data_IF_918225022641
#
_entry.id   IF_918225022641
#
_cell.length_a   1.000
_cell.length_b   1.000
_cell.length_c   1.000
_cell.angle_alpha   90.00
_cell.angle_beta   90.00
_cell.angle_gamma   90.00
#
_symmetry.space_group_name_H-M   'P 1'
#
loop_
_entity.id
_entity.type
_entity.pdbx_description
1 polymer ?
#
# COMPACT_ATOMS: atom_id res chain seq x y z
N UNK A 1 -45.13 19.60 -65.28
CA UNK A 1 -43.84 20.51 -64.56
C UNK A 1 -44.40 20.81 -62.94
N UNK A 2 -45.99 21.21 -62.76
CA UNK A 2 -46.08 21.41 -61.46
C UNK A 2 -45.86 20.66 -60.22
N UNK A 3 -46.12 19.52 -60.40
CA UNK A 3 -46.10 18.55 -59.55
C UNK A 3 -44.84 18.41 -59.11
N UNK A 4 -43.67 18.84 -60.25
CA UNK A 4 -41.87 18.02 -60.15
C UNK A 4 -41.56 19.91 -59.04
N UNK A 5 -42.43 20.90 -59.55
CA UNK A 5 -42.29 22.45 -58.92
C UNK A 5 -42.28 22.10 -57.12
N UNK A 6 -43.78 21.62 -57.10
CA UNK A 6 -44.36 21.27 -55.68
C UNK A 6 -43.82 20.50 -54.96
N UNK A 7 -42.86 19.31 -55.43
CA UNK A 7 -42.20 18.50 -54.47
C UNK A 7 -40.76 19.17 -54.21
N UNK A 8 -40.56 19.95 -55.32
CA UNK A 8 -39.40 20.81 -54.90
C UNK A 8 -39.41 21.61 -53.81
N UNK A 9 -40.46 22.35 -53.39
CA UNK A 9 -40.98 23.33 -52.90
C UNK A 9 -41.40 22.84 -51.65
N UNK A 10 -41.87 21.80 -51.27
CA UNK A 10 -42.36 21.16 -49.74
C UNK A 10 -40.30 20.26 -49.69
N UNK A 11 -39.66 19.89 -49.98
CA UNK A 11 -38.31 19.71 -49.78
C UNK A 11 -37.38 21.04 -49.57
N UNK A 12 -37.75 22.01 -49.50
CA UNK A 12 -36.78 23.27 -49.74
C UNK A 12 -37.39 23.80 -48.26
N UNK A 13 -38.82 23.54 -48.50
CA UNK A 13 -39.73 23.96 -47.11
C UNK A 13 -39.19 23.39 -45.80
N UNK A 14 -39.15 21.89 -45.75
CA UNK A 14 -38.20 20.83 -44.42
C UNK A 14 -37.40 21.33 -44.59
N UNK A 15 -36.37 21.73 -45.85
CA UNK A 15 -34.86 22.20 -45.49
C UNK A 15 -34.61 22.95 -44.58
N UNK A 16 -35.64 24.23 -44.56
CA UNK A 16 -35.34 25.24 -44.13
C UNK A 16 -35.85 25.20 -42.85
N UNK A 17 -36.66 24.20 -42.45
CA UNK A 17 -37.59 24.18 -41.21
C UNK A 17 -36.67 23.42 -40.24
N UNK A 18 -35.49 22.65 -40.97
CA UNK A 18 -34.57 21.99 -40.34
C UNK A 18 -33.37 22.89 -39.62
N UNK A 19 -32.96 23.67 -40.98
CA UNK A 19 -31.88 24.26 -40.56
C UNK A 19 -32.26 25.62 -39.68
N UNK A 20 -33.09 26.01 -39.47
CA UNK A 20 -33.79 27.07 -38.40
C UNK A 20 -33.84 26.49 -37.02
N UNK A 21 -34.15 25.00 -37.01
CA UNK A 21 -34.25 24.40 -35.88
C UNK A 21 -32.90 24.15 -35.48
N UNK A 22 -31.86 23.68 -36.52
CA UNK A 22 -30.17 23.89 -36.11
C UNK A 22 -29.56 24.73 -35.59
N UNK A 23 -29.88 25.93 -36.20
CA UNK A 23 -30.05 27.23 -35.76
C UNK A 23 -29.94 27.96 -34.85
N UNK A 24 -31.14 27.49 -33.89
CA UNK A 24 -32.12 27.89 -32.89
C UNK A 24 -31.37 26.87 -32.02
N UNK A 25 -31.31 25.91 -31.78
CA UNK A 25 -30.95 24.67 -31.22
C UNK A 25 -29.15 24.85 -30.84
N UNK A 26 -28.61 25.63 -31.89
CA UNK A 26 -27.09 25.13 -31.77
C UNK A 26 -26.40 23.77 -32.51
N UNK A 27 -27.23 22.98 -32.54
CA UNK A 27 -26.81 21.01 -32.57
C UNK A 27 -27.39 20.91 -33.62
N UNK A 28 -26.56 20.40 -34.82
CA UNK A 28 -26.57 19.37 -35.79
C UNK A 28 -27.46 18.13 -35.74
N UNK A 29 -26.90 17.40 -34.26
CA UNK A 29 -28.39 16.13 -33.88
C UNK A 29 -28.71 16.92 -32.79
N UNK A 30 -30.21 17.01 -33.09
CA UNK A 30 -31.20 17.13 -31.99
C UNK A 30 -32.12 15.97 -30.92
N UNK A 31 -32.47 15.39 -32.38
CA UNK A 31 -32.91 14.04 -32.21
C UNK A 31 -32.44 12.64 -32.49
N UNK A 32 -33.02 11.87 -32.22
CA UNK A 32 -32.60 10.26 -32.67
C UNK A 32 -32.61 9.89 -33.55
N UNK A 33 -33.68 11.05 -34.77
CA UNK A 33 -34.35 11.16 -35.85
C UNK A 33 -33.29 11.80 -37.16
N UNK A 34 -32.13 12.30 -35.95
CA UNK A 34 -30.82 13.43 -37.22
C UNK A 34 -30.35 12.14 -37.42
N UNK A 35 -29.38 11.63 -36.37
CA UNK A 35 -28.41 11.02 -36.28
C UNK A 35 -28.61 9.97 -34.68
N UNK A 36 -29.44 8.77 -35.16
CA UNK A 36 -29.43 7.84 -33.84
C UNK A 36 -27.80 7.81 -33.62
N UNK A 37 -26.99 7.23 -34.11
CA UNK A 37 -25.57 6.74 -33.96
C UNK A 37 -24.73 7.89 -33.00
N UNK A 38 -24.85 9.23 -33.94
CA UNK A 38 -24.51 10.06 -33.35
C UNK A 38 -24.59 10.63 -31.94
N UNK A 39 -25.97 10.37 -31.50
CA UNK A 39 -26.68 10.72 -30.09
C UNK A 39 -26.32 10.03 -28.88
N UNK A 40 -26.20 8.87 -29.41
CA UNK A 40 -25.95 7.85 -28.42
C UNK A 40 -23.83 7.90 -28.01
N UNK A 41 -23.35 8.09 -29.17
CA UNK A 41 -21.93 8.69 -28.89
C UNK A 41 -21.81 10.11 -27.93
N UNK A 42 -22.74 10.59 -28.58
CA UNK A 42 -23.16 12.37 -27.72
C UNK A 42 -23.08 12.07 -26.25
N UNK A 43 -24.46 11.70 -26.28
CA UNK A 43 -24.80 11.20 -24.83
C UNK A 43 -23.98 10.62 -23.60
N UNK A 44 -23.37 9.46 -24.27
CA UNK A 44 -22.24 8.61 -23.72
C UNK A 44 -20.79 9.97 -23.53
N UNK A 45 -20.29 10.89 -24.20
CA UNK A 45 -19.18 11.95 -24.25
C UNK A 45 -19.49 12.66 -23.24
N UNK A 46 -20.84 13.06 -23.38
CA UNK A 46 -21.73 14.10 -21.84
C UNK A 46 -21.53 13.60 -20.11
N UNK A 47 -22.00 11.95 -20.49
CA UNK A 47 -21.86 11.43 -19.28
C UNK A 47 -20.35 11.26 -19.02
N UNK A 48 -19.44 11.15 -19.58
CA UNK A 48 -18.01 10.91 -19.30
C UNK A 48 -17.69 12.63 -19.26
N UNK A 49 -17.77 13.79 -19.61
CA UNK A 49 -17.45 14.78 -19.33
C UNK A 49 -18.24 15.61 -17.59
N UNK A 50 -19.19 14.78 -17.59
CA UNK A 50 -20.17 14.91 -16.46
C UNK A 50 -19.35 14.22 -15.42
N UNK A 51 -19.01 13.07 -15.37
CA UNK A 51 -18.47 12.25 -14.33
C UNK A 51 -16.84 12.97 -14.51
N UNK A 52 -15.98 13.26 -15.66
CA UNK A 52 -14.75 13.79 -14.92
C UNK A 52 -14.89 15.09 -14.28
N UNK A 53 -16.06 16.06 -14.51
CA UNK A 53 -15.99 17.33 -13.69
C UNK A 53 -16.57 16.89 -12.25
N UNK A 54 -17.34 15.74 -11.90
CA UNK A 54 -17.71 15.04 -10.57
C UNK A 54 -15.88 14.75 -10.00
N UNK A 55 -15.35 13.98 -11.04
CA UNK A 55 -14.08 13.83 -10.56
C UNK A 55 -13.09 14.74 -10.02
N UNK A 56 -12.46 15.76 -10.84
CA UNK A 56 -12.18 16.41 -10.59
C UNK A 56 -12.63 17.69 -8.84
N UNK A 57 -13.73 17.89 -8.54
CA UNK A 57 -14.35 18.37 -7.47
C UNK A 57 -13.58 17.37 -6.29
N UNK A 58 -13.74 15.80 -6.29
CA UNK A 58 -13.55 14.78 -5.29
C UNK A 58 -12.30 14.97 -5.36
N UNK A 59 -11.71 15.32 -5.85
CA UNK A 59 -9.85 15.41 -6.32
C UNK A 59 -9.84 16.52 -5.58
N UNK A 60 -10.04 17.69 -5.78
CA UNK A 60 -10.33 18.84 -4.79
C UNK A 60 -10.75 18.77 -3.35
N UNK A 61 -11.94 18.17 -2.99
CA UNK A 61 -11.82 17.72 -1.83
C UNK A 61 -10.86 17.04 -0.93
N UNK A 62 -10.52 15.73 -1.80
CA UNK A 62 -9.32 15.05 -1.15
C UNK A 62 -7.90 15.76 -0.99
N UNK A 63 -7.67 16.79 -2.03
CA UNK A 63 -6.50 17.56 -1.40
C UNK A 63 -6.76 18.70 -0.23
N UNK A 64 -8.18 19.25 -0.16
CA UNK A 64 -8.42 20.43 0.97
C UNK A 64 -8.77 19.31 2.42
N UNK A 65 -8.79 18.00 2.34
CA UNK A 65 -8.48 17.24 3.48
C UNK A 65 -7.40 16.78 3.42
N UNK A 66 -6.42 16.51 2.54
CA UNK A 66 -5.13 16.26 3.31
C UNK A 66 -4.10 17.18 3.68
N UNK A 67 -4.70 18.97 3.00
CA UNK A 67 -3.82 20.02 3.42
C UNK A 67 -4.71 20.50 5.29
N UNK A 68 -6.15 20.09 5.22
CA UNK A 68 -6.39 20.38 6.60
C UNK A 68 -5.58 19.68 7.47
N UNK A 69 -5.58 18.18 7.44
CA UNK A 69 -4.40 17.14 8.02
C UNK A 69 -3.39 17.46 8.39
N UNK A 70 -2.14 18.10 7.25
CA UNK A 70 -1.09 18.13 7.35
C UNK A 70 -1.18 19.42 8.14
N UNK A 71 -1.78 20.35 8.32
CA UNK A 71 -1.74 21.48 8.78
C UNK A 71 -1.78 21.74 10.41
N UNK A 72 -2.65 20.72 10.65
CA UNK A 72 -2.89 20.06 12.37
C UNK A 72 -1.88 18.89 12.83
N UNK A 73 -0.79 18.45 11.43
CA UNK A 73 0.38 17.87 11.96
C UNK A 73 1.19 18.42 11.92
N UNK A 74 1.27 19.80 11.39
CA UNK A 74 2.84 20.67 11.33
C UNK A 74 2.57 21.33 12.88
N UNK A 75 1.49 21.48 13.48
CA UNK A 75 1.13 22.24 14.94
C UNK A 75 1.35 21.10 15.77
N UNK A 76 1.08 19.92 15.57
CA UNK A 76 1.82 18.63 16.06
C UNK A 76 3.00 18.54 16.13
N UNK A 77 4.30 18.79 15.18
CA UNK A 77 5.54 18.91 15.10
C UNK A 77 5.90 19.99 15.92
N UNK A 78 5.71 21.22 15.97
CA UNK A 78 5.85 22.50 16.76
C UNK A 78 5.64 22.29 18.21
N UNK A 79 4.82 21.27 18.91
CA UNK A 79 4.61 20.56 19.85
C UNK A 79 5.24 19.74 20.22
N UNK A 80 5.87 18.94 19.79
CA UNK A 80 7.04 17.68 19.59
C UNK A 80 8.06 18.39 20.20
N UNK A 81 8.48 19.36 19.09
CA UNK A 81 9.88 20.13 19.03
C UNK A 81 9.98 20.68 20.38
N UNK A 82 8.80 21.22 21.08
CA UNK A 82 8.93 22.46 22.37
C UNK A 82 9.24 21.01 23.18
N UNK A 83 8.64 19.92 23.34
CA UNK A 83 8.47 18.83 24.41
C UNK A 83 9.62 18.25 24.33
N UNK A 84 10.52 18.15 23.36
CA UNK A 84 11.66 17.40 23.41
C UNK A 84 12.99 19.04 23.74
N UNK A 85 12.84 20.14 23.56
CA UNK A 85 13.49 21.46 24.15
C UNK A 85 13.42 20.87 25.50
N UNK A 86 12.25 20.91 26.28
CA UNK A 86 11.92 20.67 27.83
C UNK A 86 12.63 19.44 28.44
N UNK A 87 12.61 18.14 27.76
CA UNK A 87 13.64 17.20 27.40
C UNK A 87 14.71 17.29 27.59
N UNK A 88 15.42 18.18 26.84
CA UNK A 88 16.75 18.24 26.69
C UNK A 88 17.09 19.05 27.75
N UNK A 89 16.48 20.31 28.51
CA UNK A 89 16.81 21.18 29.52
C UNK A 89 16.75 20.26 31.17
N UNK A 90 15.45 19.33 30.87
CA UNK A 90 15.05 18.22 31.92
C UNK A 90 16.59 17.53 31.92
N UNK A 91 17.18 16.53 31.16
CA UNK A 91 18.18 15.82 31.50
C UNK A 91 19.73 16.35 31.61
N UNK A 92 19.33 18.05 31.84
CA UNK A 92 21.06 18.66 32.29
C UNK A 92 21.16 17.96 33.88
N UNK A 93 21.98 17.49 34.36
CA UNK A 93 22.45 17.21 35.60
C UNK A 93 22.13 18.40 37.02
N UNK A 94 22.34 19.64 36.60
CA UNK A 94 22.08 20.88 37.33
C UNK A 94 20.84 21.13 37.46
N UNK A 95 19.48 21.02 37.58
CA UNK A 95 18.68 20.78 37.76
C UNK A 95 17.72 20.04 38.94
N UNK A 96 17.16 20.59 39.76
CA UNK A 96 17.05 20.09 40.96
C UNK A 96 15.09 18.94 40.79
N UNK A 97 14.90 18.17 41.77
CA UNK A 97 13.98 17.60 41.10
C UNK A 97 12.49 18.72 40.82
N UNK A 98 12.71 19.56 42.11
CA UNK A 98 11.44 20.28 41.61
C UNK A 98 11.68 21.06 40.63
N UNK A 99 12.56 21.42 39.81
CA UNK A 99 12.78 22.54 38.79
C UNK A 99 12.83 21.05 37.40
N UNK A 100 12.56 19.99 37.80
CA UNK A 100 11.90 18.60 36.72
C UNK A 100 10.83 18.49 36.81
N UNK A 101 10.04 18.79 37.87
CA UNK A 101 8.60 18.58 38.38
C UNK A 101 8.00 19.85 37.51
N UNK A 102 8.52 21.20 37.31
CA UNK A 102 8.10 22.36 36.85
C UNK A 102 8.21 22.06 35.25
N UNK A 103 9.17 21.25 35.15
CA UNK A 103 9.44 21.30 33.05
C UNK A 103 8.28 20.08 32.80
N UNK A 104 8.11 19.18 33.83
CA UNK A 104 6.65 17.93 33.65
C UNK A 104 5.56 18.57 33.69
N UNK A 105 5.05 19.76 34.28
CA UNK A 105 3.74 20.03 34.25
C UNK A 105 3.61 20.98 32.62
N UNK A 106 4.47 21.34 32.07
CA UNK A 106 4.25 22.19 30.89
C UNK A 106 4.32 20.98 29.90
N UNK A 107 5.73 20.06 29.83
CA UNK A 107 4.90 18.72 29.14
C UNK A 107 3.63 18.19 29.07
N UNK A 108 3.40 18.01 30.24
CA UNK A 108 1.81 16.81 31.05
C UNK A 108 0.51 18.21 29.42
N UNK A 109 0.86 19.48 29.79
CA UNK A 109 -0.06 20.31 29.31
C UNK A 109 -0.12 20.53 27.47
N UNK A 110 0.95 20.20 27.28
CA UNK A 110 1.64 20.08 25.64
C UNK A 110 1.03 18.44 25.48
N UNK A 111 1.32 17.45 26.03
CA UNK A 111 0.53 16.16 25.91
C UNK A 111 -0.66 16.14 25.92
N UNK A 112 -1.12 17.25 26.32
CA UNK A 112 -3.32 17.03 26.54
C UNK A 112 -3.76 18.21 25.22
N UNK A 113 -2.31 19.24 24.78
CA UNK A 113 -2.90 19.82 23.58
C UNK A 113 -2.10 19.08 22.33
N UNK A 114 -1.41 18.06 22.25
CA UNK A 114 -1.56 17.02 21.34
C UNK A 114 -2.26 16.10 20.79
N UNK A 115 -3.04 15.96 21.89
CA UNK A 115 -4.39 15.05 21.89
C UNK A 115 -5.34 15.29 21.68
N UNK A 116 -5.75 16.83 22.15
CA UNK A 116 -6.70 17.69 21.38
C UNK A 116 -7.14 17.90 20.11
N UNK A 117 -5.43 18.16 19.44
CA UNK A 117 -5.43 18.52 17.96
C UNK A 117 -5.83 17.56 17.12
N UNK A 118 -5.58 15.98 17.74
CA UNK A 118 -5.67 14.72 17.30
C UNK A 118 -7.11 14.48 17.16
N UNK A 119 -7.96 15.01 18.32
CA UNK A 119 -9.60 14.68 18.51
C UNK A 119 -10.00 15.30 17.70
N UNK A 120 -9.81 16.65 17.99
CA UNK A 120 -11.05 17.69 16.92
C UNK A 120 -10.28 18.47 15.72
N UNK A 121 -9.74 17.73 14.84
CA UNK A 121 -8.80 17.96 13.77
C UNK A 121 -9.79 17.13 12.65
N UNK A 122 -10.66 17.91 12.46
CA UNK A 122 -12.06 17.49 11.35
C UNK A 122 -12.13 17.97 10.35
N UNK A 123 -12.78 17.29 9.08
CA UNK A 123 -13.16 17.78 7.70
C UNK A 123 -14.47 16.97 7.15
N UNK A 124 -15.30 18.21 7.00
CA UNK A 124 -16.93 17.87 6.92
C UNK A 124 -17.48 17.29 7.32
N UNK A 125 -17.19 16.96 9.19
CA UNK A 125 -17.76 16.21 10.19
C UNK A 125 -16.93 15.03 9.81
N UNK A 126 -15.79 14.65 9.39
CA UNK A 126 -15.19 13.37 10.07
C UNK A 126 -13.92 14.02 10.55
N UNK A 127 -13.62 12.81 11.63
CA UNK A 127 -11.91 12.98 12.22
C UNK A 127 -11.27 13.04 11.59
N UNK A 128 -10.13 13.30 11.57
CA UNK A 128 -8.96 12.90 10.42
C UNK A 128 -7.60 12.23 11.54
N UNK A 129 -7.70 12.55 12.66
CA UNK A 129 -5.95 12.27 13.43
C UNK A 129 -6.80 11.30 14.54
N UNK A 130 -7.53 11.05 14.75
CA UNK A 130 -7.81 10.48 15.59
C UNK A 130 -7.62 8.62 15.81
N UNK A 131 -7.55 8.27 14.68
CA UNK A 131 -6.95 6.85 14.19
C UNK A 131 -8.55 6.12 13.88
N UNK A 132 -9.80 6.65 13.53
CA UNK A 132 -10.98 5.96 13.25
C UNK A 132 -10.99 6.18 11.81
N UNK A 133 -10.38 7.51 11.14
CA UNK A 133 -10.76 7.51 9.63
C UNK A 133 -9.86 6.42 9.24
N UNK A 134 -8.81 5.87 9.15
CA UNK A 134 -8.57 4.65 8.53
C UNK A 134 -7.47 5.16 6.97
N UNK A 135 -8.13 4.25 6.16
CA UNK A 135 -8.07 4.31 4.96
C UNK A 135 -9.15 4.87 3.83
N UNK A 136 -9.16 5.76 2.89
CA UNK A 136 -10.52 6.52 2.44
C UNK A 136 -10.27 6.44 0.71
N UNK A 137 -11.10 5.98 0.05
CA UNK A 137 -10.75 6.16 -1.41
C UNK A 137 -11.74 7.37 -1.71
N UNK A 138 -11.20 8.23 -2.51
CA UNK A 138 -11.68 9.06 -3.56
C UNK A 138 -11.63 8.75 -5.06
N UNK A 139 -13.02 8.60 -5.40
CA UNK A 139 -12.90 8.42 -6.93
C UNK A 139 -12.72 9.71 -7.83
N UNK A 140 -11.59 9.36 -8.38
CA UNK A 140 -10.85 10.66 -9.50
C UNK A 140 -10.63 10.20 -11.04
N UNK A 141 -12.34 9.62 -10.91
CA UNK A 141 -12.13 8.90 -12.47
C UNK A 141 -13.75 8.83 -13.14
N UNK A 142 -13.74 8.76 -14.39
CA UNK A 142 -15.45 8.35 -14.80
C UNK A 142 -15.57 7.25 -14.68
N UNK A 143 -14.73 6.32 -14.46
CA UNK A 143 -15.26 4.88 -14.52
C UNK A 143 -15.04 4.22 -13.40
N UNK A 144 -15.66 3.17 -12.82
CA UNK A 144 -15.84 2.19 -11.67
C UNK A 144 -14.44 1.86 -10.96
N UNK A 145 -13.61 2.08 -10.07
CA UNK A 145 -12.25 1.66 -9.40
C UNK A 145 -11.19 3.02 -9.56
N UNK A 146 -11.20 3.97 -10.47
CA UNK A 146 -10.45 4.83 -10.42
C UNK A 146 -10.02 5.44 -9.22
N UNK A 147 -9.73 5.09 -8.17
CA UNK A 147 -9.61 5.67 -7.18
C UNK A 147 -7.72 6.29 -6.85
N UNK A 148 -8.04 7.05 -5.73
CA UNK A 148 -6.97 7.44 -4.84
C UNK A 148 -7.41 7.17 -3.70
N UNK A 149 -6.60 6.55 -2.99
CA UNK A 149 -6.61 6.58 -1.39
C UNK A 149 -5.73 7.31 -0.23
N UNK A 150 -6.37 7.98 0.43
CA UNK A 150 -5.77 8.63 1.48
C UNK A 150 -5.67 8.00 3.19
N UNK A 151 -5.00 7.43 4.00
CA UNK A 151 -4.53 6.51 4.92
C UNK A 151 -4.08 7.89 5.83
N UNK A 152 -4.67 8.08 6.86
CA UNK A 152 -4.37 8.65 7.54
C UNK A 152 -4.46 8.01 9.09
N UNK A 153 -3.18 8.13 10.40
CA UNK A 153 -3.36 7.59 11.52
C UNK A 153 -3.47 8.27 12.76
N UNK A 154 -3.87 7.65 13.86
CA UNK A 154 -3.50 8.80 15.18
C UNK A 154 -2.63 9.23 15.12
N UNK A 155 -2.47 10.81 15.62
CA UNK A 155 -1.42 11.45 15.85
C UNK A 155 -1.50 11.82 17.63
N UNK A 156 -2.48 11.20 18.31
CA UNK A 156 -2.91 11.80 19.27
C UNK A 156 -1.64 10.92 20.24
N UNK A 157 -1.58 11.66 21.44
CA UNK A 157 -0.38 11.53 22.46
C UNK A 157 -0.11 9.95 23.08
N UNK A 158 -1.30 9.23 23.04
CA UNK A 158 -0.99 7.79 23.23
C UNK A 158 -0.70 6.51 21.92
N UNK A 159 -0.41 7.23 21.12
CA UNK A 159 -0.70 6.32 19.72
C UNK A 159 0.75 6.93 18.70
N UNK A 160 1.46 8.02 19.85
CA UNK A 160 2.55 8.05 18.54
C UNK A 160 3.79 7.91 19.86
N UNK A 161 5.34 7.63 19.34
CA UNK A 161 5.98 7.40 20.06
C UNK A 161 7.06 6.13 19.99
N UNK A 162 7.85 5.46 20.79
CA UNK A 162 8.55 4.31 20.40
C UNK A 162 7.79 3.40 20.22
N UNK A 163 7.11 3.18 19.75
CA UNK A 163 6.01 2.10 19.64
C UNK A 163 6.72 1.01 18.53
N UNK A 164 6.66 -0.07 19.32
CA UNK A 164 7.36 -1.71 17.86
C UNK A 164 6.09 -2.43 18.60
N UNK A 165 5.77 -2.86 17.26
CA UNK A 165 4.68 -4.32 16.62
C UNK A 165 5.60 -5.72 16.57
N UNK A 166 6.20 -6.30 17.09
CA UNK A 166 6.99 -7.53 17.01
C UNK A 166 6.18 -8.66 16.49
N UNK A 167 6.39 -9.70 15.23
CA UNK A 167 6.20 -10.80 15.51
C UNK A 167 7.33 -12.33 14.80
N UNK A 168 7.20 -12.97 14.76
CA UNK A 168 7.98 -14.00 14.51
C UNK A 168 7.03 -14.98 13.49
N UNK A 169 7.43 -15.21 11.90
CA UNK A 169 6.68 -16.23 10.99
C UNK A 169 8.12 -17.19 10.44
N UNK A 170 7.65 -18.71 11.21
CA UNK A 170 8.80 -19.33 10.54
C UNK A 170 8.16 -20.22 9.27
N UNK A 171 7.22 -20.35 8.77
CA UNK A 171 7.04 -20.04 7.07
C UNK A 171 8.34 -19.05 6.47
N UNK A 172 9.24 -20.21 5.93
CA UNK A 172 10.21 -19.63 4.95
C UNK A 172 10.08 -19.35 3.39
N UNK A 173 8.64 -20.41 3.04
CA UNK A 173 8.24 -20.12 1.54
C UNK A 173 6.87 -19.67 1.71
N UNK A 174 6.77 -19.24 0.79
CA UNK A 174 5.07 -18.49 0.19
C UNK A 174 4.70 -17.18 0.28
N UNK A 175 3.61 -16.80 -0.08
CA UNK A 175 3.06 -15.37 -0.15
C UNK A 175 3.15 -14.98 1.43
N UNK A 176 3.09 -13.40 1.44
CA UNK A 176 2.61 -13.00 2.84
C UNK A 176 1.63 -11.86 2.81
N UNK A 177 0.87 -11.56 3.49
CA UNK A 177 0.42 -10.37 3.34
C UNK A 177 -0.24 -9.96 4.65
N UNK A 178 0.08 -8.65 4.90
CA UNK A 178 -0.28 -7.50 5.47
C UNK A 178 -1.40 -6.38 5.48
N UNK A 179 -2.11 -6.79 6.49
CA UNK A 179 -3.46 -5.39 6.89
C UNK A 179 -2.65 -4.26 7.51
N UNK A 180 -2.61 -3.46 7.29
CA UNK A 180 -2.47 -2.11 8.13
C UNK A 180 -3.00 -1.01 7.54
N UNK A 181 -3.46 0.05 8.60
CA UNK A 181 -4.50 1.15 8.76
C UNK A 181 -5.61 0.30 8.32
N UNK A 182 -6.09 -0.56 8.37
CA UNK A 182 -7.48 -1.20 7.48
C UNK A 182 -7.09 -1.60 5.24
N UNK A 183 -6.22 -1.22 5.22
CA UNK A 183 -5.51 -1.68 3.87
C UNK A 183 -5.05 -3.15 3.94
N UNK A 184 -4.96 -3.79 2.93
CA UNK A 184 -4.43 -5.46 3.41
C UNK A 184 -3.31 -5.20 1.69
N UNK A 185 -2.39 -5.29 1.88
CA UNK A 185 -0.89 -5.19 1.34
C UNK A 185 -0.51 -6.93 1.07
N UNK A 186 -0.49 -7.24 -0.38
CA UNK A 186 0.18 -8.89 -0.91
C UNK A 186 1.56 -8.57 -0.91
N UNK A 187 2.57 -9.25 -0.61
CA UNK A 187 3.72 -9.54 -0.99
C UNK A 187 3.95 -11.04 -1.14
N UNK A 188 4.21 -10.91 -2.85
CA UNK A 188 4.45 -12.34 -3.67
C UNK A 188 5.93 -12.81 -3.16
N UNK A 189 6.18 -13.54 -2.10
CA UNK A 189 7.38 -14.00 -1.53
C UNK A 189 7.29 -15.85 -2.58
N UNK A 190 6.62 -16.30 -3.06
CA UNK A 190 6.71 -17.49 -3.87
C UNK A 190 8.00 -18.03 -4.34
N UNK A 191 8.98 -17.53 -4.80
CA UNK A 191 9.99 -17.73 -5.54
C UNK A 191 11.48 -17.53 -4.41
N UNK A 192 10.77 -17.48 -2.91
CA UNK A 192 11.58 -17.64 -1.88
C UNK A 192 11.78 -19.05 -1.63
N UNK A 193 12.92 -19.85 -1.70
CA UNK A 193 12.95 -20.94 -0.80
C UNK A 193 13.52 -21.06 0.64
N UNK A 194 13.96 -19.37 1.52
CA UNK A 194 14.53 -19.57 2.65
C UNK A 194 14.19 -18.18 3.18
N UNK A 195 14.05 -18.07 4.43
CA UNK A 195 13.77 -17.21 5.46
C UNK A 195 14.65 -15.60 4.82
N UNK A 196 15.73 -16.15 4.13
CA UNK A 196 16.59 -14.90 3.83
C UNK A 196 15.86 -14.18 2.09
N UNK A 197 15.28 -14.78 1.50
CA UNK A 197 14.69 -14.22 0.31
C UNK A 197 13.27 -14.06 0.66
N UNK A 198 12.29 -14.82 1.73
CA UNK A 198 11.01 -14.14 2.08
C UNK A 198 11.67 -12.82 2.81
N UNK A 199 12.03 -12.81 3.67
CA UNK A 199 12.36 -11.31 4.52
C UNK A 199 13.03 -10.37 3.58
N UNK A 200 13.88 -10.28 2.43
CA UNK A 200 13.87 -9.89 1.13
C UNK A 200 12.86 -8.92 0.63
N UNK A 201 12.28 -10.15 0.16
CA UNK A 201 10.57 -9.58 -0.51
C UNK A 201 9.74 -9.04 0.15
N UNK A 202 9.78 -9.06 1.21
CA UNK A 202 9.36 -8.09 2.74
C UNK A 202 9.54 -6.63 2.90
N UNK A 203 10.65 -6.90 2.26
CA UNK A 203 11.70 -5.44 2.66
C UNK A 203 11.87 -4.59 1.57
N UNK A 204 11.42 -5.34 -0.03
CA UNK A 204 10.97 -4.72 -1.18
C UNK A 204 9.97 -3.61 -1.13
N UNK A 205 9.01 -4.70 -0.31
CA UNK A 205 7.90 -3.88 -0.42
C UNK A 205 7.74 -2.63 1.58
N UNK A 206 8.39 -2.71 2.08
CA UNK A 206 8.14 -1.60 3.22
C UNK A 206 7.77 -0.78 3.15
N UNK A 207 8.15 0.47 2.11
CA UNK A 207 7.30 1.85 1.88
C UNK A 207 5.58 1.51 1.60
N UNK A 208 5.23 0.36 1.34
CA UNK A 208 3.86 0.20 0.95
C UNK A 208 2.94 -0.28 1.98
N UNK A 209 3.46 -0.65 2.99
CA UNK A 209 3.09 -1.17 4.34
C UNK A 209 3.71 -0.78 5.59
N UNK A 210 4.79 -0.29 5.54
CA UNK A 210 5.17 0.07 7.17
C UNK A 210 5.97 -1.28 7.65
N UNK A 211 6.08 -2.43 7.67
CA UNK A 211 6.13 -3.73 8.30
C UNK A 211 8.07 -3.80 7.56
N UNK A 212 8.29 -4.61 8.25
CA UNK A 212 10.41 -4.68 8.44
C UNK A 212 10.20 -6.29 8.37
N UNK A 213 11.12 -6.69 8.03
CA UNK A 213 11.73 -8.11 8.39
C UNK A 213 12.84 -8.21 8.71
N UNK A 214 13.20 -9.08 9.60
CA UNK A 214 14.76 -9.58 9.72
C UNK A 214 14.74 -11.04 10.19
N UNK A 215 15.80 -11.52 9.54
CA UNK A 215 16.31 -13.09 9.58
C UNK A 215 16.30 -13.50 11.10
N UNK A 216 15.80 -14.30 12.09
CA UNK A 216 16.27 -14.89 13.10
C UNK A 216 16.85 -16.30 13.01
N UNK A 217 17.80 -16.83 13.27
CA UNK A 217 18.56 -17.52 12.75
C UNK A 217 18.49 -18.43 14.68
N UNK A 218 17.72 -19.25 15.07
CA UNK A 218 18.02 -20.04 16.49
C UNK A 218 19.09 -20.65 16.50
N UNK A 219 19.74 -20.65 18.09
CA UNK A 219 20.56 -21.98 17.83
C UNK A 219 19.79 -23.32 17.79
N UNK A 220 20.74 -24.16 16.84
CA UNK A 220 20.40 -25.29 16.95
C UNK A 220 21.10 -26.11 18.35
N UNK A 221 20.42 -26.88 18.54
CA UNK A 221 20.09 -27.37 19.76
C UNK A 221 20.22 -29.27 19.88
N UNK A 222 21.09 -30.39 20.16
CA UNK A 222 21.75 -31.32 19.85
C UNK A 222 21.86 -32.42 20.72
N UNK A 223 21.68 -33.32 21.63
CA UNK A 223 22.17 -34.29 22.52
C UNK A 223 22.93 -35.40 21.77
N UNK A 224 23.69 -36.22 22.67
CA UNK A 224 24.67 -37.15 22.19
C UNK A 224 24.81 -37.75 23.37
N UNK A 225 23.95 -39.08 23.32
CA UNK A 225 24.09 -39.91 24.46
C UNK A 225 24.64 -41.49 24.47
N UNK A 226 25.13 -42.05 25.37
CA UNK A 226 25.94 -43.32 25.40
C UNK A 226 26.32 -43.56 24.21
N UNK A 227 27.28 -42.98 24.32
CA UNK A 227 28.54 -42.95 23.39
C UNK A 227 29.15 -44.44 23.79
N UNK A 228 29.29 -45.48 22.97
CA UNK A 228 30.65 -46.61 23.50
C UNK A 228 32.24 -45.98 22.76
N UNK A 229 32.61 -46.72 23.82
CA UNK A 229 34.02 -46.69 23.49
C UNK A 229 34.69 -47.41 23.06
N UNK A 230 34.02 -48.48 23.60
CA UNK A 230 35.25 -50.01 23.34
C UNK A 230 37.00 -50.02 23.26
N UNK A 231 36.89 -49.05 24.05
CA UNK A 231 38.45 -48.94 24.33
C UNK A 231 39.20 -47.66 23.35
N UNK A 232 38.59 -47.36 22.56
CA UNK A 232 39.46 -46.45 21.31
C UNK A 232 38.76 -45.14 21.15
N UNK A 233 39.11 -44.04 20.22
CA UNK A 233 38.44 -42.61 20.33
C UNK A 233 37.23 -43.29 19.15
N UNK A 234 36.74 -42.26 20.15
CA UNK A 234 35.46 -41.92 18.76
C UNK A 234 35.37 -41.00 17.79
N UNK A 235 35.74 -40.54 16.34
CA UNK A 235 35.25 -39.59 15.94
C UNK A 235 34.06 -39.36 15.02
N UNK A 236 33.94 -38.54 15.01
CA UNK A 236 32.81 -37.61 14.05
C UNK A 236 32.78 -36.38 13.03
N UNK A 237 32.13 -35.81 12.27
CA UNK A 237 32.10 -34.23 11.78
C UNK A 237 31.16 -33.38 12.33
N UNK A 238 31.05 -32.17 12.91
CA UNK A 238 30.30 -31.30 13.35
C UNK A 238 30.22 -30.05 11.56
N UNK A 239 29.37 -29.93 10.78
CA UNK A 239 29.33 -29.34 10.19
C UNK A 239 30.97 -29.93 9.04
N UNK A 240 31.45 -28.87 8.59
CA UNK A 240 33.16 -29.38 8.09
C UNK A 240 34.23 -29.60 9.15
N UNK A 241 33.93 -29.22 10.58
CA UNK A 241 34.82 -29.25 11.57
C UNK A 241 35.07 -31.26 12.44
N UNK A 242 36.23 -31.92 12.11
CA UNK A 242 36.08 -32.52 13.37
C UNK A 242 36.70 -32.89 14.92
N UNK A 243 35.82 -34.06 15.29
CA UNK A 243 35.96 -33.77 16.53
C UNK A 243 35.90 -35.13 16.98
N UNK A 244 37.38 -35.84 17.88
CA UNK A 244 37.30 -37.00 18.12
C UNK A 244 37.61 -36.67 19.65
N UNK A 245 37.73 -37.56 20.52
CA UNK A 245 37.86 -38.16 21.94
C UNK A 245 37.52 -39.15 22.47
N UNK A 246 38.22 -39.45 23.24
CA UNK A 246 38.19 -41.20 24.11
C UNK A 246 37.17 -41.36 25.32
N UNK A 247 36.62 -40.32 25.53
CA UNK A 247 35.57 -40.09 26.67
C UNK A 247 34.80 -38.78 26.31
N UNK A 248 33.60 -38.90 27.10
CA UNK A 248 32.20 -38.13 26.84
C UNK A 248 33.27 -36.78 27.67
N UNK A 249 34.27 -36.49 28.38
CA UNK A 249 34.47 -35.62 28.33
C UNK A 249 35.51 -34.56 27.05
N UNK A 250 36.74 -35.64 27.00
CA UNK A 250 37.01 -35.25 25.75
C UNK A 250 36.34 -34.47 24.44
N UNK A 251 34.72 -35.14 24.52
CA UNK A 251 33.96 -35.00 23.50
C UNK A 251 33.28 -33.90 23.35
N UNK A 252 32.97 -33.28 25.07
CA UNK A 252 32.20 -32.13 25.25
C UNK A 252 33.42 -30.92 25.11
N UNK A 253 34.65 -31.13 25.38
CA UNK A 253 35.91 -30.17 24.98
C UNK A 253 36.17 -30.16 24.13
N UNK A 254 36.28 -30.86 23.05
CA UNK A 254 36.16 -30.84 21.42
C UNK A 254 35.55 -30.16 20.95
N UNK A 255 34.41 -30.08 21.45
CA UNK A 255 32.40 -29.48 20.69
C UNK A 255 32.75 -27.93 21.23
N UNK A 256 33.30 -28.07 22.32
CA UNK A 256 33.17 -26.64 22.93
C UNK A 256 34.11 -25.80 22.37
N UNK A 257 34.91 -26.22 21.77
CA UNK A 257 36.35 -25.83 21.23
C UNK A 257 35.93 -25.14 20.07
N UNK A 258 34.87 -25.67 19.45
CA UNK A 258 34.45 -24.75 17.55
C UNK A 258 33.79 -23.73 17.44
N UNK A 259 34.37 -23.13 16.75
CA UNK A 259 33.49 -22.00 16.55
C UNK A 259 31.85 -21.84 16.91
N UNK A 260 31.18 -21.20 17.66
CA UNK A 260 30.00 -21.11 17.30
C UNK A 260 29.11 -22.27 18.27
N UNK A 261 30.01 -23.18 18.42
CA UNK A 261 29.37 -24.31 19.67
C UNK A 261 29.63 -24.07 20.83
N UNK A 262 28.52 -24.74 21.79
CA UNK A 262 28.79 -24.79 23.11
C UNK A 262 28.14 -26.34 23.93
N UNK A 263 28.96 -26.40 24.56
CA UNK A 263 28.98 -27.78 24.97
C UNK A 263 29.15 -28.21 26.36
N UNK A 264 27.70 -28.49 26.80
CA UNK A 264 27.78 -29.51 28.51
C UNK A 264 27.47 -30.45 28.93
N UNK A 265 28.56 -31.61 29.69
CA UNK A 265 28.44 -32.83 30.08
C UNK A 265 27.14 -33.29 31.22
N UNK A 266 26.53 -33.60 30.77
CA UNK A 266 25.58 -34.72 32.03
C UNK A 266 25.62 -35.72 31.93
N UNK A 267 26.18 -36.26 33.15
CA UNK A 267 25.81 -37.92 33.37
C UNK A 267 26.89 -38.11 32.12
N UNK A 268 25.89 -39.05 31.21
CA UNK A 268 26.71 -39.92 29.86
C UNK A 268 25.99 -38.93 28.99
N UNK A 269 25.37 -38.00 28.76
CA UNK A 269 24.53 -37.33 27.68
C UNK A 269 25.43 -35.58 27.48
N UNK A 270 25.63 -35.56 26.24
CA UNK A 270 26.72 -34.44 26.14
C UNK A 270 25.45 -33.78 25.23
N UNK A 271 25.34 -32.49 25.94
CA UNK A 271 24.44 -31.61 25.39
C UNK A 271 25.01 -30.42 24.50
N UNK A 272 24.72 -30.38 23.45
CA UNK A 272 25.39 -28.86 22.67
C UNK A 272 24.32 -28.53 21.77
N UNK A 273 24.76 -27.17 21.72
CA UNK A 273 23.91 -26.06 20.97
C UNK A 273 24.99 -25.76 19.62
N UNK A 274 24.59 -25.10 18.09
CA UNK A 274 25.21 -24.00 17.37
C UNK A 274 24.41 -23.02 17.35
N UNK A 275 24.98 -21.63 17.63
CA UNK A 275 24.43 -20.17 17.82
C UNK A 275 24.50 -19.86 16.32
N UNK A 276 25.43 -20.67 15.24
CA UNK A 276 26.05 -19.95 14.17
C UNK A 276 24.74 -20.91 12.99
N UNK A 277 23.70 -21.55 13.20
CA UNK A 277 23.16 -22.64 12.15
C UNK A 277 22.25 -23.99 13.04
N UNK A 278 22.35 -24.47 11.72
CA UNK A 278 21.95 -26.27 11.96
C UNK A 278 22.79 -27.18 12.46
N UNK A 279 23.21 -28.02 13.37
CA UNK A 279 23.86 -29.00 13.48
C UNK A 279 24.17 -30.26 12.66
N UNK A 280 25.12 -30.76 11.46
CA UNK A 280 24.92 -31.24 10.63
C UNK A 280 26.42 -32.29 11.51
N UNK A 281 25.44 -33.99 12.39
CA UNK A 281 27.06 -34.60 12.67
C UNK A 281 26.97 -35.57 11.28
N UNK A 282 28.28 -36.11 10.86
CA UNK A 282 28.03 -37.14 10.13
C UNK A 282 29.55 -37.87 10.31
N UNK A 283 30.05 -38.76 9.67
CA UNK A 283 31.14 -39.38 9.55
C UNK A 283 31.70 -40.01 10.82
N UNK A 284 30.00 -40.66 11.67
CA UNK A 284 30.63 -41.54 13.00
C UNK A 284 31.17 -42.54 13.00
N UNK A 285 32.35 -42.73 13.80
CA UNK A 285 33.25 -43.93 13.48
C UNK A 285 33.90 -43.95 15.14
N UNK A 286 34.56 -45.19 15.25
CA UNK A 286 35.31 -45.61 16.23
C UNK A 286 36.87 -45.90 15.54
N UNK A 287 37.72 -45.66 16.48
CA UNK A 287 39.30 -45.74 15.70
C UNK A 287 39.57 -47.05 15.78
N UNK A 288 38.84 -48.18 16.76
CA UNK A 288 39.95 -49.38 16.62
C UNK A 288 38.90 -50.27 15.93
N UNK A 289 37.41 -50.59 14.83
CA UNK A 289 37.50 -51.49 14.21
C UNK A 289 36.10 -51.86 15.18
N UNK A 290 35.60 -51.47 16.45
CA UNK A 290 34.83 -52.10 17.17
C UNK A 290 33.41 -51.65 17.06
N UNK A 291 32.25 -51.93 17.25
CA UNK A 291 31.37 -51.07 16.43
C UNK A 291 30.40 -50.36 17.73
N UNK A 292 31.41 -48.77 17.67
CA UNK A 292 31.07 -47.89 18.67
C UNK A 292 29.30 -47.07 18.40
N UNK A 293 29.01 -47.07 19.23
CA UNK A 293 27.72 -46.46 19.16
C UNK A 293 27.35 -45.32 19.61
N UNK A 294 26.66 -44.94 19.30
CA UNK A 294 25.51 -43.40 19.98
C UNK A 294 24.04 -43.04 19.71
N UNK A 295 23.69 -42.37 20.51
CA UNK A 295 22.18 -42.04 20.40
C UNK A 295 21.95 -40.81 20.17
N UNK A 296 21.87 -39.78 18.87
CA UNK A 296 21.64 -38.43 18.52
C UNK A 296 20.22 -37.91 18.68
N UNK A 297 20.30 -36.89 19.20
CA UNK A 297 18.55 -36.75 19.87
C UNK A 297 18.62 -34.56 19.49
N UNK A 298 17.83 -34.61 18.67
CA UNK A 298 17.57 -32.91 18.07
C UNK A 298 16.03 -32.39 18.75
N UNK A 299 15.86 -33.31 19.77
CA UNK A 299 15.06 -32.40 20.66
C UNK A 299 13.34 -32.84 19.76
N UNK A 300 13.11 -33.50 18.48
CA UNK A 300 11.43 -34.15 18.03
C UNK A 300 12.58 -35.21 16.54
N UNK A 301 13.27 -35.92 16.76
CA UNK A 301 13.97 -37.23 16.89
C UNK A 301 15.01 -38.01 17.01
N UNK A 302 15.45 -39.16 17.05
CA UNK A 302 15.90 -39.75 17.80
C UNK A 302 16.72 -40.69 16.77
N UNK A 303 18.03 -40.20 16.56
CA UNK A 303 19.18 -41.26 15.21
C UNK A 303 19.83 -42.00 16.41
N UNK A 304 20.04 -43.13 16.01
CA UNK A 304 20.92 -44.21 16.40
C UNK A 304 22.32 -44.40 15.46
N UNK A 305 23.21 -43.65 16.05
CA UNK A 305 24.40 -44.22 15.33
C UNK A 305 25.30 -45.05 15.24
N UNK A 306 25.68 -45.87 14.62
CA UNK A 306 26.14 -47.26 15.36
C UNK A 306 27.26 -47.12 13.46
N UNK A 307 28.57 -47.63 13.75
CA UNK A 307 29.47 -47.83 12.87
C UNK A 307 29.37 -49.51 12.28
N UNK A 308 29.04 -49.76 11.69
CA UNK A 308 29.14 -50.87 11.05
C UNK A 308 30.71 -51.43 10.05
N UNK A 309 31.13 -52.01 11.31
CA UNK A 309 32.73 -52.43 10.47
C UNK A 309 33.47 -52.01 9.14
N UNK A 310 33.90 -50.78 9.41
CA UNK A 310 35.11 -50.32 8.54
C UNK A 310 33.61 -49.28 7.73
N UNK A 311 32.89 -48.65 7.92
CA UNK A 311 31.92 -47.72 7.00
C UNK A 311 31.89 -46.76 7.83
N UNK A 312 31.78 -45.28 8.05
CA UNK A 312 31.38 -44.33 8.48
C UNK A 312 29.79 -44.21 8.48
N UNK A 313 28.88 -44.18 9.38
CA UNK A 313 27.50 -43.80 9.36
C UNK A 313 27.06 -42.55 9.34
N UNK A 314 25.84 -42.57 8.91
CA UNK A 314 25.32 -41.18 7.95
C UNK A 314 24.87 -40.37 9.04
N UNK A 315 24.72 -38.97 8.28
CA UNK A 315 23.94 -38.04 8.55
C UNK A 315 23.22 -37.80 10.21
N UNK A 316 23.17 -37.53 10.74
CA UNK A 316 22.11 -37.14 12.06
C UNK A 316 22.36 -35.37 12.07
N UNK A 317 21.02 -34.88 12.02
CA UNK A 317 21.10 -33.56 11.04
C UNK A 317 19.85 -32.56 12.35
N UNK A 318 19.98 -31.68 13.41
CA UNK A 318 19.49 -30.96 13.78
C UNK A 318 19.11 -29.48 13.26
N UNK A 319 18.09 -28.92 12.66
CA UNK A 319 17.79 -27.97 11.90
C UNK A 319 17.83 -27.00 13.00
N UNK A 320 18.26 -25.84 12.48
CA UNK A 320 18.37 -24.09 12.93
C UNK A 320 16.99 -23.88 12.79
N UNK A 321 16.00 -23.63 13.67
CA UNK A 321 14.90 -22.64 13.06
C UNK A 321 15.02 -21.75 12.71
N UNK A 322 15.40 -21.42 11.58
CA UNK A 322 14.92 -19.82 10.78
C UNK A 322 13.68 -19.29 11.29
N UNK A 323 13.66 -18.09 11.19
CA UNK A 323 12.27 -17.49 11.71
C UNK A 323 12.69 -15.97 11.17
N UNK A 324 11.59 -15.30 10.66
CA UNK A 324 11.76 -14.30 10.58
C UNK A 324 11.13 -13.04 11.56
N UNK A 325 11.79 -12.18 12.12
CA UNK A 325 11.13 -11.51 13.30
C UNK A 325 10.24 -10.44 12.06
N UNK A 326 9.15 -9.84 12.06
CA UNK A 326 8.42 -8.58 11.49
C UNK A 326 7.76 -7.73 12.78
N UNK A 327 8.44 -6.31 12.58
CA UNK A 327 8.41 -4.93 13.30
C UNK A 327 7.92 -4.07 12.19
N UNK A 328 6.81 -3.35 12.87
CA UNK A 328 6.34 -2.44 12.32
C UNK A 328 6.02 -1.11 13.44
N UNK A 329 5.76 0.22 13.31
CA UNK A 329 5.74 1.05 14.09
C UNK A 329 4.51 1.15 14.73
N UNK A 330 3.36 0.71 13.36
CA UNK A 330 2.44 0.61 13.65
C UNK A 330 1.51 -0.98 14.32
N UNK A 331 0.14 -0.72 14.10
CA UNK A 331 -0.32 -2.01 14.64
C UNK A 331 -0.70 -2.67 13.23
N UNK A 332 -0.03 -4.32 13.26
CA UNK A 332 -0.33 -4.93 11.69
C UNK A 332 -0.76 -6.44 12.11
N UNK A 333 -1.70 -6.60 11.33
CA UNK A 333 -2.48 -8.24 10.82
C UNK A 333 -1.21 -8.99 10.04
N UNK A 334 -0.86 -10.04 9.94
CA UNK A 334 0.29 -10.66 9.38
C UNK A 334 -0.86 -11.87 9.16
N UNK A 335 -0.69 -12.28 7.97
CA UNK A 335 -1.31 -13.71 7.43
C UNK A 335 -0.33 -14.44 6.41
N UNK A 336 0.35 -15.23 7.19
CA UNK A 336 0.86 -16.14 6.54
C UNK A 336 0.70 -17.34 5.52
N UNK A 337 0.76 -17.22 4.20
CA UNK A 337 0.12 -18.60 3.60
C UNK A 337 -1.16 -19.07 3.95
N UNK A 338 -1.20 -20.19 4.58
CA UNK A 338 -2.89 -20.93 5.24
C UNK A 338 -2.81 -20.56 6.52
N UNK A 339 -2.29 -20.20 7.31
CA UNK A 339 -1.85 -19.61 8.65
C UNK A 339 -3.16 -18.74 8.96
N UNK A 340 -3.60 -18.97 10.11
CA UNK A 340 -4.90 -18.07 10.48
C UNK A 340 -3.49 -16.67 10.77
N UNK A 341 -4.91 -15.76 10.22
CA UNK A 341 -3.98 -14.00 10.50
C UNK A 341 -3.88 -14.17 11.79
N UNK A 342 -2.43 -13.22 12.47
CA UNK A 342 -2.24 -13.20 13.30
C UNK A 342 -2.14 -11.41 13.51
N UNK A 343 -2.71 -10.90 14.41
CA UNK A 343 -2.88 -9.22 15.07
C UNK A 343 -1.66 -8.96 15.57
N UNK A 344 -0.77 -8.19 15.38
CA UNK A 344 0.07 -7.45 16.22
C UNK A 344 -0.19 -5.67 16.85
N UNK A 345 -0.13 -5.76 17.98
CA UNK A 345 -0.35 -4.52 18.13
C UNK A 345 0.92 -3.88 18.98
N UNK A 346 0.93 -2.56 18.14
CA UNK A 346 2.25 -2.23 18.33
C UNK A 346 2.32 -1.44 19.81
N UNK A 347 3.64 -2.40 20.77
CA UNK A 347 3.55 -1.61 22.17
C UNK A 347 5.11 -1.01 22.54
N UNK A 348 5.09 -0.33 23.62
CA UNK A 348 6.32 0.25 23.61
C UNK A 348 5.92 1.86 24.36
N UNK A 349 6.88 2.70 24.69
CA UNK A 349 6.50 4.21 25.62
C UNK A 349 5.84 5.00 24.24
N UNK A 350 4.48 5.84 24.94
CA UNK A 350 3.79 6.55 23.97
C UNK A 350 4.63 8.12 24.64
N UNK A 351 4.36 9.09 23.69
CA UNK A 351 4.46 10.79 24.15
C UNK A 351 3.77 10.62 25.57
N UNK A 352 2.91 9.94 25.50
CA UNK A 352 1.73 10.31 26.77
C UNK A 352 2.66 9.64 28.17
N UNK A 353 3.16 8.79 27.90
CA UNK A 353 4.26 8.25 28.89
C UNK A 353 5.20 8.44 29.15
N UNK A 354 5.92 9.74 28.65
CA UNK A 354 6.93 10.90 28.85
C UNK A 354 6.90 11.19 30.44
N UNK A 355 7.99 11.12 31.03
CA UNK A 355 8.27 11.67 32.51
C UNK A 355 9.62 12.45 32.73
N UNK A 356 9.89 13.58 32.84
CA UNK A 356 10.96 13.99 33.32
C UNK A 356 11.23 14.16 34.13
N UNK A 357 10.42 13.79 35.48
CA UNK A 357 11.17 14.00 36.81
C UNK A 357 11.96 13.59 37.48
N UNK A 358 13.02 12.45 36.12
CA UNK A 358 14.43 11.86 36.30
C UNK A 358 15.10 12.13 34.90
N UNK A 359 16.64 11.83 35.53
CA UNK A 359 17.44 12.46 34.16
C UNK A 359 17.60 11.28 33.55
N UNK A 360 17.58 9.94 33.70
CA UNK A 360 16.85 8.98 32.87
C UNK A 360 15.41 8.85 32.14
N UNK A 361 14.43 9.31 32.42
CA UNK A 361 13.56 9.57 31.77
C UNK A 361 13.46 10.84 30.92
N UNK A 362 14.11 11.75 31.54
CA UNK A 362 14.26 12.69 30.30
C UNK A 362 15.57 12.73 29.17
N UNK A 363 15.96 11.77 29.29
CA UNK A 363 16.92 10.91 28.27
C UNK A 363 15.85 9.81 27.45
N UNK A 364 14.83 9.27 28.18
CA UNK A 364 14.07 8.41 27.02
C UNK A 364 13.40 9.05 26.71
N UNK A 365 12.49 10.36 26.79
CA UNK A 365 11.85 11.15 26.12
C UNK A 365 12.39 11.99 25.51
N UNK A 366 13.69 12.06 24.97
CA UNK A 366 13.82 12.56 23.83
C UNK A 366 13.59 11.65 23.09
N UNK A 367 14.62 9.86 22.77
CA UNK A 367 14.07 8.88 21.97
C UNK A 367 12.63 9.15 21.62
N UNK A 368 11.80 8.97 22.40
CA UNK A 368 10.56 8.79 22.23
C UNK A 368 9.68 9.82 21.34
N UNK A 369 10.07 11.14 21.79
CA UNK A 369 9.69 12.56 20.88
C UNK A 369 10.10 12.51 19.41
N UNK A 370 11.68 11.91 19.32
CA UNK A 370 12.39 12.07 18.15
C UNK A 370 11.85 10.61 17.16
N UNK A 371 11.23 9.53 17.72
CA UNK A 371 10.13 8.39 17.13
C UNK A 371 8.88 9.26 16.72
N UNK A 372 8.43 9.58 17.65
CA UNK A 372 6.99 10.28 17.29
C UNK A 372 7.58 11.71 16.28
N UNK A 373 8.21 12.61 16.42
CA UNK A 373 8.39 13.37 15.14
C UNK A 373 8.39 12.85 13.71
N UNK A 374 9.85 11.49 13.81
CA UNK A 374 9.54 10.95 12.95
C UNK A 374 8.52 10.13 12.03
N UNK A 375 7.41 9.88 12.85
CA UNK A 375 6.03 9.37 12.51
C UNK A 375 5.45 9.87 11.77
N UNK A 376 5.32 11.54 12.53
CA UNK A 376 4.70 12.68 12.39
C UNK A 376 5.31 12.92 10.69
N UNK A 377 6.23 12.93 10.49
CA UNK A 377 6.94 13.24 8.96
C UNK A 377 6.81 12.60 8.26
N UNK A 378 6.94 11.34 8.28
CA UNK A 378 6.46 10.08 7.54
C UNK A 378 4.79 10.04 6.93
N UNK A 379 4.08 10.31 7.80
CA UNK A 379 3.01 10.59 7.73
C UNK A 379 2.40 12.14 6.40
N UNK A 380 3.32 13.11 7.15
CA UNK A 380 2.85 14.22 6.20
C UNK A 380 3.62 13.93 5.09
N UNK A 381 4.95 13.41 4.92
CA UNK A 381 5.65 12.94 3.31
C UNK A 381 4.49 12.72 3.01
N UNK A 382 3.80 11.48 2.81
CA UNK A 382 2.90 10.72 2.67
C UNK A 382 1.32 11.48 1.76
N UNK A 383 1.33 12.68 3.17
CA UNK A 383 0.29 13.26 2.55
C UNK A 383 0.47 14.27 1.53
N UNK A 384 1.82 14.33 1.31
CA UNK A 384 2.50 15.91 0.44
C UNK A 384 2.54 14.52 -1.08
N UNK A 385 2.84 13.66 -1.09
CA UNK A 385 2.90 12.67 -2.01
C UNK A 385 1.22 12.38 -2.46
N UNK A 386 0.34 12.63 -2.03
CA UNK A 386 -1.17 12.16 -2.06
C UNK A 386 -1.82 13.08 -2.97
N UNK A 387 -1.15 14.35 -2.57
CA UNK A 387 -1.46 16.12 -3.26
C UNK A 387 -1.38 15.95 -4.41
N UNK A 388 0.18 15.81 -4.64
CA UNK A 388 1.21 15.73 -5.68
C UNK A 388 0.42 14.72 -6.83
N UNK A 389 -0.14 13.73 -6.48
CA UNK A 389 -1.02 12.68 -7.34
C UNK A 389 -2.26 13.37 -7.29
N UNK A 390 -2.88 14.02 -7.14
CA UNK A 390 -4.23 14.69 -7.09
C UNK A 390 -4.21 15.46 -7.62
N UNK A 391 -3.33 16.44 -8.12
CA UNK A 391 -2.53 17.85 -8.48
C UNK A 391 -2.66 17.21 -10.42
N UNK A 392 -2.07 16.74 -9.93
CA UNK A 392 -1.61 15.45 -11.55
C UNK A 392 -2.63 14.76 -12.12
N UNK A 393 -3.38 14.48 -11.08
CA UNK A 393 -4.84 13.47 -11.87
C UNK A 393 -5.97 15.12 -12.41
N UNK A 394 -6.28 15.78 -11.87
CA UNK A 394 -6.94 17.12 -12.00
C UNK A 394 -6.36 17.72 -13.47
N UNK A 395 -5.11 18.11 -13.40
CA UNK A 395 -4.40 18.35 -14.99
C UNK A 395 -4.70 17.64 -16.51
N UNK A 396 -4.58 15.74 -15.84
CA UNK A 396 -4.94 15.38 -16.76
C UNK A 396 -6.34 15.02 -17.03
N UNK A 397 -7.52 15.14 -16.16
CA UNK A 397 -8.67 15.19 -16.36
C UNK A 397 -9.44 16.36 -16.90
N UNK A 398 -8.76 17.07 -17.06
CA UNK A 398 -8.81 18.83 -17.62
C UNK A 398 -8.46 18.26 -19.03
N UNK A 399 -7.47 17.63 -19.45
CA UNK A 399 -6.97 17.38 -20.72
C UNK A 399 -8.36 16.65 -21.29
N UNK A 400 -8.49 15.45 -20.45
CA UNK A 400 -9.34 14.36 -21.11
C UNK A 400 -10.82 15.23 -21.60
N UNK A 401 -11.03 16.05 -20.57
CA UNK A 401 -12.48 16.75 -20.64
C UNK A 401 -12.48 17.32 -21.67
N UNK A 402 -11.27 18.39 -21.52
CA UNK A 402 -11.23 19.57 -22.93
C UNK A 402 -11.32 19.25 -24.98
N UNK A 403 -10.39 17.69 -24.48
CA UNK A 403 -10.61 16.91 -26.08
C UNK A 403 -11.81 15.84 -25.95
N UNK A 404 -12.53 15.11 -24.76
CA UNK A 404 -14.34 14.99 -24.95
C UNK A 404 -15.23 15.57 -25.15
N UNK A 405 -14.97 17.06 -24.49
CA UNK A 405 -16.33 18.36 -25.10
C UNK A 405 -15.77 18.48 -26.47
N UNK A 406 -14.19 18.89 -26.76
CA UNK A 406 -14.11 19.09 -28.43
C UNK A 406 -15.12 18.24 -29.25
N UNK A 407 -14.57 16.81 -29.18
CA UNK A 407 -14.91 15.62 -29.68
C UNK A 407 -16.47 15.77 -29.77
N UNK A 408 -17.35 15.60 -28.85
CA UNK A 408 -18.87 16.12 -28.35
C UNK A 408 -19.09 16.77 -29.46
N UNK A 409 -18.68 18.25 -29.54
CA UNK A 409 -18.77 19.34 -30.49
C UNK A 409 -18.94 19.26 -31.69
N UNK A 410 -17.62 18.23 -31.95
CA UNK A 410 -17.40 18.16 -33.77
C UNK A 410 -18.66 17.46 -33.93
N UNK A 411 -19.21 16.03 -33.40
CA UNK A 411 -20.33 15.11 -33.08
C UNK A 411 -21.52 16.09 -33.37
N UNK A 412 -22.16 16.61 -32.77
CA UNK A 412 -23.04 17.65 -32.00
C UNK A 412 -23.41 18.98 -32.56
N UNK A 413 -22.75 19.87 -32.17
CA UNK A 413 -23.23 20.92 -32.37
C UNK A 413 -22.71 21.43 -34.03
N UNK A 414 -23.65 22.48 -34.56
CA UNK A 414 -24.00 22.87 -35.74
C UNK A 414 -22.60 23.54 -36.34
N UNK A 415 -22.35 23.88 -37.37
CA UNK A 415 -21.37 25.18 -37.84
C UNK A 415 -22.16 26.28 -38.48
N UNK A 416 -22.46 27.17 -37.26
CA UNK A 416 -23.19 28.07 -38.54
C UNK A 416 -23.44 28.91 -39.36
N UNK A 417 -21.55 28.75 -40.13
CA UNK A 417 -21.74 29.65 -41.45
C UNK A 417 -22.13 28.68 -42.31
N UNK A 418 -21.70 27.78 -42.00
CA UNK A 418 -22.40 26.42 -42.83
C UNK A 418 -24.08 26.08 -43.00
N UNK A 419 -24.64 26.17 -42.46
CA UNK A 419 -26.13 26.01 -41.64
C UNK A 419 -26.90 27.61 -42.27
N UNK A 420 -26.83 28.56 -42.29
CA UNK A 420 -26.27 30.18 -42.66
C UNK A 420 -26.89 29.98 -44.38
N UNK A 421 -25.62 29.26 -44.17
CA UNK A 421 -25.77 29.04 -45.71
C UNK A 421 -26.96 28.33 -47.10
N UNK A 422 -27.01 27.00 -46.21
CA UNK A 422 -28.13 26.26 -46.67
C UNK A 422 -29.70 26.93 -46.05
N UNK A 423 -29.62 28.04 -45.00
CA UNK A 423 -30.89 28.45 -44.36
C UNK A 423 -30.71 29.07 -45.75
N UNK A 424 -30.22 30.30 -46.16
CA UNK A 424 -30.29 31.37 -47.31
C UNK A 424 -30.53 30.44 -48.64
N UNK A 425 -29.97 29.42 -48.79
CA UNK A 425 -30.21 28.55 -50.21
C UNK A 425 -31.52 28.33 -50.08
N UNK A 426 -32.31 27.22 -49.07
CA UNK A 426 -33.33 26.82 -49.01
C UNK A 426 -34.64 28.06 -49.02
N UNK A 427 -34.37 28.97 -48.36
CA UNK A 427 -35.06 30.28 -48.45
C UNK A 427 -35.22 30.54 -50.23
N UNK A 428 -33.69 31.09 -50.84
CA UNK A 428 -34.21 31.39 -51.91
C UNK A 428 -34.88 30.10 -53.09
N UNK A 429 -34.66 28.83 -52.85
CA UNK A 429 -35.16 27.67 -53.50
C UNK A 429 -36.75 28.21 -53.38
N UNK A 430 -37.29 28.53 -51.60
CA UNK A 430 -38.31 28.60 -51.48
C UNK A 430 -39.19 29.80 -52.27
N UNK A 431 -38.28 30.84 -52.35
CA UNK A 431 -39.05 32.29 -53.00
C UNK A 431 -38.98 31.83 -54.68
N UNK A 432 -38.02 30.96 -54.83
CA UNK A 432 -38.12 30.29 -56.59
C UNK A 432 -39.01 29.67 -56.84
N UNK A 433 -38.99 28.60 -56.11
CA UNK A 433 -40.07 27.51 -56.09
C UNK A 433 -41.48 28.03 -55.89
N UNK A 434 -42.19 29.22 -55.83
CA UNK A 434 -43.22 29.92 -55.27
C UNK A 434 -43.60 30.15 -56.66
N UNK A 435 -42.62 31.12 -57.61
CA UNK A 435 -42.65 31.65 -58.20
C UNK A 435 -42.70 30.97 -60.15
N UNK A 436 -42.12 29.92 -59.79
CA UNK A 436 -41.79 28.61 -61.04
C UNK A 436 -43.54 28.13 -60.84
N UNK A 437 -43.52 27.80 -59.47
CA UNK A 437 -45.03 27.22 -59.59
C UNK A 437 -46.23 28.02 -59.91
N UNK A 438 -45.90 29.23 -59.40
CA UNK A 438 -46.90 30.16 -60.17
C UNK A 438 -46.98 30.33 -61.80
N UNK A 439 -45.72 30.43 -62.34
CA UNK A 439 -45.38 30.37 -63.67
C UNK A 439 -45.97 29.00 -64.32
N UNK A 440 -46.12 27.78 -63.76
CA UNK A 440 -45.90 26.56 -63.87
C UNK A 440 -48.04 26.51 -64.12
N UNK A 441 -48.47 27.34 -63.52
CA UNK A 441 -49.95 26.95 -62.94
C UNK A 441 -50.49 27.65 -64.58
N UNK A 442 -49.86 28.87 -64.64
CA UNK A 442 -50.31 29.68 -65.77
C UNK A 442 -50.68 29.42 -67.12
N UNK A 443 -49.28 28.47 -66.98
CA UNK A 443 -49.67 27.66 -68.78
C UNK A 443 -50.56 26.74 -69.36
N UNK A 444 -51.39 25.72 -68.34
CA UNK A 444 -52.45 24.94 -68.69
C UNK A 444 -53.61 26.09 -69.01
N UNK A 445 -53.80 27.04 -67.95
CA UNK A 445 -55.07 28.32 -67.79
C UNK A 445 -54.77 28.95 -69.41
N UNK A 446 -53.25 29.27 -70.10
CA UNK A 446 -53.14 29.72 -71.29
C UNK A 446 -53.44 28.64 -72.55
N UNK A 447 -53.36 27.96 -72.00
CA UNK A 447 -53.76 26.38 -73.25
C UNK A 447 -55.08 25.99 -73.57
N UNK A 448 -55.86 26.32 -72.18
CA UNK A 448 -57.50 26.48 -71.94
C UNK A 448 -58.12 27.70 -72.91
N UNK A 449 -57.70 29.02 -72.74
CA UNK A 449 -57.99 29.90 -73.39
C UNK A 449 -57.78 29.95 -75.20
N UNK A 450 -56.66 29.12 -75.05
CA UNK A 450 -56.33 29.04 -76.64
C UNK A 450 -57.67 27.86 -77.35
N UNK A 451 -58.02 26.55 -76.96
CA UNK A 451 -59.17 25.78 -77.11
C UNK A 451 -59.93 26.39 -77.11
N UNK A 452 -60.69 27.73 -76.30
CA UNK A 452 -62.11 27.61 -75.68
C UNK A 452 -62.67 28.98 -76.17
N UNK A 453 -61.70 29.66 -77.24
CA UNK A 453 -61.96 30.74 -77.78
C UNK A 453 -62.53 30.41 -79.55
#
# INVERSE_FOLDING_TARGET
SSLNAQRNLSKSGQGLATSMERLSSGMRINSAKDDAAGLQISNRLTSQINGLAVAQRNANDGISMAQTAEGAMGESTNILQRMRELALQSANGSNSTEDREALQKEVSALQAELSRISETTSFGGQQLLDGDFGTRNFQVGANANETISISLSSTAADKIGSLEATTSITDTAGSVSFAVGGQTYGVDATGASDAAGKAAAINATTGEHGVTAEVVVSSASATLAGVGYDGDAVSFKLGTESVTGTSDTELTAAIDALEGYSATLSGTTISFTNSAGSISLSDFAGAGGGDSTAIFNDGTSTTNLTEASGSPQTTAASAAVESITLSSKADFTVTDGANAPVTVAATGDTVKDINLTTELGSQSAIAIIDDALAQIDDLRAGLGAVQNRFSHTISNLANIQENVSASRSRIQDTDFATETAQMTKNQILQQAGTSILSQANQIPQAAISLLGG
#
